data_IF_191373029668
#
_entry.id   IF_191373029668
#
_cell.length_a   1.000
_cell.length_b   1.000
_cell.length_c   1.000
_cell.angle_alpha   90.00
_cell.angle_beta   90.00
_cell.angle_gamma   90.00
#
_symmetry.space_group_name_H-M   'P 1'
#
loop_
_entity.id
_entity.type
_entity.pdbx_description
1 polymer ?
#
# COMPACT_ATOMS: atom_id res chain seq x y z
N UNK A 1 45.29 -2.04 7.88
CA UNK A 1 43.92 -1.82 8.09
C UNK A 1 43.50 -0.49 6.92
N UNK A 2 44.41 0.34 6.70
CA UNK A 2 44.29 0.88 5.60
C UNK A 2 44.22 1.15 4.56
N UNK A 3 44.67 0.09 3.58
CA UNK A 3 44.62 -0.52 2.48
C UNK A 3 42.89 -1.28 1.90
N UNK A 4 42.56 -1.60 2.93
CA UNK A 4 40.90 -2.14 2.52
C UNK A 4 39.81 -1.13 2.22
N UNK A 5 40.04 0.35 3.49
CA UNK A 5 38.96 1.18 3.27
C UNK A 5 39.20 1.92 1.81
N UNK A 6 40.41 1.92 1.13
CA UNK A 6 40.68 2.84 0.31
C UNK A 6 39.84 1.98 -1.14
N UNK A 7 40.17 0.80 -1.24
CA UNK A 7 39.49 -0.57 -2.26
C UNK A 7 38.04 -0.54 -2.03
N UNK A 8 37.37 -0.40 -1.01
CA UNK A 8 35.57 -0.47 -0.53
C UNK A 8 35.21 1.25 -1.36
N UNK A 9 36.12 2.43 -0.73
CA UNK A 9 36.10 3.58 -1.55
C UNK A 9 35.95 3.63 -3.01
N UNK A 10 36.71 2.88 -3.72
CA UNK A 10 37.00 2.81 -5.13
C UNK A 10 35.78 2.28 -5.66
N UNK A 11 35.13 0.59 -4.86
CA UNK A 11 34.41 0.12 -5.72
C UNK A 11 33.03 0.57 -4.92
N UNK A 12 32.79 1.67 -4.47
CA UNK A 12 31.58 2.39 -4.76
C UNK A 12 31.72 3.45 -5.13
N UNK A 13 32.37 4.49 -5.60
CA UNK A 13 32.55 5.63 -6.42
C UNK A 13 32.61 4.52 -7.81
N UNK A 14 33.34 3.54 -8.14
CA UNK A 14 32.98 2.72 -9.66
C UNK A 14 31.85 2.55 -9.73
N UNK A 15 30.54 1.94 -8.66
CA UNK A 15 29.54 1.49 -8.71
C UNK A 15 28.83 2.74 -9.22
N UNK A 16 28.95 4.12 -8.07
CA UNK A 16 28.29 5.01 -8.64
C UNK A 16 28.52 5.60 -9.97
N UNK A 17 29.51 5.44 -10.67
CA UNK A 17 29.93 6.19 -11.61
C UNK A 17 28.93 5.05 -12.58
N UNK A 18 29.28 4.15 -12.24
CA UNK A 18 28.61 3.07 -13.81
C UNK A 18 26.89 3.16 -13.30
N UNK A 19 26.34 3.23 -12.35
CA UNK A 19 24.73 3.66 -12.29
C UNK A 19 24.19 4.93 -12.75
N UNK A 20 25.37 6.15 -12.68
CA UNK A 20 25.44 7.34 -12.89
C UNK A 20 25.26 7.51 -14.71
N UNK A 21 26.01 6.60 -14.73
CA UNK A 21 26.73 6.64 -16.67
C UNK A 21 25.49 5.80 -17.32
N UNK A 22 24.73 4.75 -16.36
CA UNK A 22 23.64 3.73 -16.94
C UNK A 22 22.19 5.03 -17.01
N UNK A 23 22.08 5.94 -15.96
CA UNK A 23 21.41 6.97 -16.12
C UNK A 23 21.13 7.73 -16.85
N UNK A 24 22.36 7.99 -17.09
CA UNK A 24 22.95 9.02 -18.45
C UNK A 24 22.26 8.50 -19.71
N UNK A 25 22.87 7.10 -20.00
CA UNK A 25 22.64 6.35 -21.20
C UNK A 25 21.33 6.31 -21.63
N UNK A 26 20.30 6.17 -20.51
CA UNK A 26 18.77 5.78 -20.46
C UNK A 26 18.27 7.41 -20.48
N UNK A 27 18.50 7.94 -19.90
CA UNK A 27 17.77 9.39 -20.75
C UNK A 27 18.52 10.21 -22.17
N UNK A 28 19.78 10.14 -22.42
CA UNK A 28 20.37 9.89 -23.53
C UNK A 28 19.56 9.35 -24.53
N UNK A 29 19.71 8.13 -24.54
CA UNK A 29 19.03 7.05 -25.89
C UNK A 29 17.33 7.66 -26.06
N UNK A 30 16.39 8.03 -24.71
CA UNK A 30 15.22 8.50 -24.45
C UNK A 30 15.41 9.93 -25.55
N UNK A 31 16.44 10.83 -25.49
CA UNK A 31 16.48 11.89 -26.22
C UNK A 31 16.81 11.59 -27.64
N UNK A 32 17.75 10.50 -28.07
CA UNK A 32 18.13 10.15 -29.43
C UNK A 32 16.78 9.75 -30.13
N UNK A 33 16.14 8.81 -29.31
CA UNK A 33 14.97 7.92 -29.72
C UNK A 33 13.71 8.73 -30.09
N UNK A 34 13.77 9.99 -29.20
CA UNK A 34 12.89 10.98 -29.57
C UNK A 34 12.89 12.01 -30.76
N UNK A 35 14.69 12.22 -31.12
CA UNK A 35 14.74 13.04 -32.11
C UNK A 35 14.55 12.01 -33.48
N UNK A 36 15.15 10.67 -33.53
CA UNK A 36 14.78 10.13 -34.25
C UNK A 36 13.14 9.52 -34.84
N UNK A 37 12.62 9.33 -33.86
CA UNK A 37 11.06 9.55 -34.18
C UNK A 37 10.76 10.54 -34.99
N UNK A 38 11.01 11.80 -34.31
CA UNK A 38 11.13 12.96 -34.88
C UNK A 38 11.48 13.25 -36.67
N UNK A 39 12.85 12.66 -36.80
CA UNK A 39 13.26 12.72 -38.24
C UNK A 39 12.85 11.67 -38.86
N UNK A 40 12.33 10.85 -38.53
CA UNK A 40 11.46 9.34 -39.22
C UNK A 40 9.98 9.73 -39.61
N UNK A 41 9.19 10.55 -38.33
CA UNK A 41 7.63 10.55 -39.02
C UNK A 41 7.98 12.14 -40.14
N UNK A 42 8.97 13.11 -40.28
CA UNK A 42 9.59 14.08 -41.08
C UNK A 42 9.81 13.79 -42.38
N UNK A 43 10.41 12.52 -42.12
CA UNK A 43 10.68 11.91 -43.51
C UNK A 43 9.60 10.91 -44.43
N UNK A 44 8.74 10.87 -43.72
CA UNK A 44 7.61 9.67 -44.33
C UNK A 44 6.00 10.60 -44.63
N UNK A 45 6.97 11.64 -45.28
CA UNK A 45 5.03 12.80 -45.14
C UNK A 45 4.29 12.18 -46.68
N UNK A 46 2.74 12.27 -46.10
CA UNK A 46 2.08 12.34 -47.09
C UNK A 46 1.35 11.18 -47.61
N UNK A 47 2.03 10.41 -48.74
CA UNK A 47 1.60 9.08 -49.80
C UNK A 47 1.57 7.65 -48.85
N UNK A 48 2.29 7.82 -48.47
CA UNK A 48 2.76 6.32 -47.01
C UNK A 48 1.55 6.61 -45.76
N UNK A 49 1.12 7.86 -45.61
CA UNK A 49 0.19 7.75 -44.51
C UNK A 49 -1.24 7.60 -44.75
N UNK A 50 -2.10 7.33 -45.85
CA UNK A 50 -3.56 7.23 -46.57
C UNK A 50 -3.09 5.70 -46.84
N UNK A 51 -1.83 5.22 -47.84
CA UNK A 51 -2.10 3.15 -47.66
C UNK A 51 -1.67 2.63 -46.15
N UNK A 52 -1.08 3.22 -45.10
CA UNK A 52 -0.59 2.67 -43.47
C UNK A 52 -2.65 3.33 -42.84
N UNK A 53 -3.07 3.92 -43.57
CA UNK A 53 -3.87 4.20 -42.22
C UNK A 53 -5.46 3.22 -43.09
N UNK A 54 -5.69 3.00 -44.21
CA UNK A 54 -6.65 2.44 -44.82
C UNK A 54 -6.31 0.75 -44.56
N UNK A 55 -4.41 0.12 -44.61
CA UNK A 55 -4.07 -0.93 -44.10
C UNK A 55 -4.26 -1.45 -42.55
N UNK A 56 -4.04 -0.28 -41.66
CA UNK A 56 -4.58 -0.01 -39.91
C UNK A 56 -6.30 0.09 -39.99
N UNK A 57 -7.13 0.49 -40.84
CA UNK A 57 -8.37 0.28 -40.76
C UNK A 57 -8.86 -1.11 -41.02
N UNK A 58 -8.34 -1.77 -41.55
CA UNK A 58 -8.59 -3.22 -42.50
C UNK A 58 -8.13 -4.07 -41.27
N UNK A 59 -6.89 -3.88 -40.56
CA UNK A 59 -6.77 -5.05 -39.54
C UNK A 59 -7.63 -4.36 -38.35
N UNK A 60 -7.93 -3.08 -37.82
CA UNK A 60 -9.17 -3.08 -37.00
C UNK A 60 -10.14 -3.95 -37.20
N UNK A 61 -10.69 -3.52 -38.19
CA UNK A 61 -11.79 -4.52 -38.49
C UNK A 61 -11.32 -6.21 -38.58
N UNK A 62 -10.71 -6.25 -39.48
CA UNK A 62 -10.56 -7.96 -39.08
C UNK A 62 -10.44 -8.41 -37.60
N UNK A 63 -9.88 -7.51 -36.56
CA UNK A 63 -9.53 -7.85 -35.41
C UNK A 63 -10.66 -7.83 -34.78
N UNK A 64 -11.80 -6.99 -35.12
CA UNK A 64 -12.96 -6.39 -34.53
C UNK A 64 -13.67 -8.08 -34.90
N UNK A 65 -13.85 -8.56 -35.83
CA UNK A 65 -14.77 -9.49 -36.55
C UNK A 65 -14.27 -10.98 -36.07
N UNK A 66 -12.59 -10.64 -35.75
CA UNK A 66 -12.36 -12.36 -34.75
C UNK A 66 -12.80 -12.37 -33.49
N UNK A 67 -12.69 -10.86 -33.09
CA UNK A 67 -13.24 -10.76 -31.53
C UNK A 67 -14.76 -11.11 -31.16
N UNK A 68 -15.39 -10.31 -32.24
CA UNK A 68 -16.88 -10.75 -32.37
C UNK A 68 -16.85 -12.23 -32.57
N UNK A 69 -16.21 -12.85 -33.18
CA UNK A 69 -16.98 -14.65 -33.40
C UNK A 69 -16.02 -15.31 -32.17
N UNK A 70 -15.01 -14.87 -31.39
CA UNK A 70 -14.74 -15.80 -30.11
C UNK A 70 -15.91 -15.05 -29.06
N UNK A 71 -16.37 -13.93 -28.89
CA UNK A 71 -17.39 -13.42 -27.58
C UNK A 71 -18.53 -14.29 -27.86
N UNK A 72 -19.12 -14.67 -29.68
CA UNK A 72 -20.00 -15.68 -29.72
C UNK A 72 -19.84 -17.05 -29.59
N UNK A 73 -18.97 -17.59 -30.00
CA UNK A 73 -18.34 -19.33 -29.43
C UNK A 73 -18.38 -19.13 -27.80
N UNK A 74 -17.57 -18.23 -27.30
CA UNK A 74 -17.46 -18.17 -25.78
C UNK A 74 -18.98 -18.54 -24.99
N UNK A 75 -20.29 -17.33 -25.41
CA UNK A 75 -20.92 -17.70 -25.05
C UNK A 75 -22.23 -18.37 -25.52
N UNK A 76 -22.13 -19.25 -26.46
CA UNK A 76 -22.50 -20.43 -26.99
C UNK A 76 -21.96 -21.54 -26.19
N UNK A 77 -21.00 -21.56 -25.90
CA UNK A 77 -20.35 -22.77 -24.97
C UNK A 77 -21.12 -22.60 -23.73
N UNK A 78 -21.06 -21.39 -23.08
CA UNK A 78 -22.16 -21.49 -21.32
C UNK A 78 -23.67 -22.04 -21.46
N UNK A 79 -24.40 -21.26 -22.82
CA UNK A 79 -25.40 -21.61 -22.87
C UNK A 79 -25.55 -23.75 -22.75
N UNK A 80 -24.93 -23.87 -23.95
CA UNK A 80 -24.67 -25.11 -23.87
C UNK A 80 -24.50 -25.57 -22.56
N UNK A 81 -23.80 -24.88 -21.59
CA UNK A 81 -23.44 -25.87 -20.21
C UNK A 81 -24.64 -26.52 -19.23
N UNK A 82 -25.25 -24.79 -19.48
CA UNK A 82 -26.45 -24.31 -18.79
C UNK A 82 -27.62 -24.88 -18.94
N UNK A 83 -28.14 -25.76 -19.88
CA UNK A 83 -29.29 -26.33 -20.76
C UNK A 83 -29.58 -27.97 -20.61
N UNK A 84 -28.56 -28.98 -19.95
CA UNK A 84 -28.32 -30.37 -20.15
C UNK A 84 -27.91 -30.32 -21.52
N UNK A 85 -26.82 -29.84 -22.47
CA UNK A 85 -26.77 -30.46 -23.72
C UNK A 85 -27.41 -31.87 -23.95
N UNK A 86 -28.71 -31.27 -24.10
CA UNK A 86 -28.86 -33.06 -24.99
C UNK A 86 -28.61 -33.56 -26.62
N UNK A 87 -27.61 -33.82 -26.33
CA UNK A 87 -26.80 -34.33 -27.73
C UNK A 87 -25.25 -34.24 -27.73
N UNK A 88 -24.67 -33.11 -27.28
CA UNK A 88 -23.18 -32.81 -27.26
C UNK A 88 -22.23 -33.91 -26.28
N UNK A 89 -21.43 -34.77 -26.87
CA UNK A 89 -20.49 -35.49 -26.41
C UNK A 89 -19.56 -34.88 -25.60
N UNK A 90 -19.14 -34.97 -24.52
CA UNK A 90 -18.54 -34.34 -23.51
C UNK A 90 -16.88 -34.20 -24.00
N UNK A 91 -16.69 -34.93 -24.42
CA UNK A 91 -15.31 -34.90 -25.34
C UNK A 91 -15.24 -33.45 -26.47
N UNK A 92 -16.41 -33.80 -27.08
CA UNK A 92 -16.60 -32.34 -28.42
C UNK A 92 -16.80 -31.15 -27.22
N UNK A 93 -17.34 -31.00 -26.41
CA UNK A 93 -17.02 -29.77 -25.04
C UNK A 93 -16.26 -29.52 -24.69
N UNK A 94 -14.99 -30.27 -24.05
CA UNK A 94 -13.96 -29.84 -23.89
C UNK A 94 -12.65 -29.49 -25.48
N UNK A 95 -13.61 -30.31 -26.44
CA UNK A 95 -12.37 -29.53 -27.49
C UNK A 95 -12.90 -28.03 -27.66
N UNK A 96 -14.40 -27.79 -27.77
CA UNK A 96 -14.59 -26.36 -28.10
C UNK A 96 -13.76 -25.92 -27.09
N UNK A 97 -14.23 -26.07 -25.61
CA UNK A 97 -13.72 -24.95 -24.88
C UNK A 97 -12.64 -24.93 -24.51
N UNK A 98 -10.76 -25.93 -25.25
CA UNK A 98 -9.77 -25.76 -25.38
C UNK A 98 -9.50 -24.84 -27.01
N UNK A 99 -10.22 -25.04 -27.95
CA UNK A 99 -10.24 -24.30 -28.92
C UNK A 99 -10.40 -22.58 -28.53
N UNK A 100 -12.33 -22.35 -27.95
CA UNK A 100 -11.67 -21.17 -27.29
C UNK A 100 -10.80 -20.57 -26.31
N UNK A 101 -10.53 -21.22 -25.69
CA UNK A 101 -9.16 -21.09 -24.52
C UNK A 101 -7.67 -20.30 -25.51
N UNK A 102 -8.05 -20.87 -26.30
CA UNK A 102 -6.49 -20.93 -27.35
C UNK A 102 -6.53 -19.50 -28.01
N UNK A 103 -8.09 -19.32 -28.66
CA UNK A 103 -7.95 -17.71 -29.28
C UNK A 103 -7.97 -16.79 -28.13
N UNK A 104 -8.92 -17.10 -26.94
CA UNK A 104 -8.62 -15.98 -26.48
C UNK A 104 -7.02 -15.93 -25.60
N UNK A 105 -5.74 -16.86 -25.84
CA UNK A 105 -4.68 -16.59 -25.38
C UNK A 105 -3.55 -16.04 -26.56
N UNK A 106 -4.28 -16.49 -27.54
CA UNK A 106 -3.98 -15.16 -28.38
C UNK A 106 -3.85 -13.93 -28.83
N UNK A 107 -5.18 -13.56 -28.04
CA UNK A 107 -5.25 -11.90 -27.90
C UNK A 107 -4.20 -11.16 -27.69
N UNK A 108 -4.45 -9.78 -28.03
CA UNK A 108 -3.18 -8.90 -27.71
C UNK A 108 -3.89 -8.00 -26.75
N UNK A 109 -3.35 -6.76 -26.44
CA UNK A 109 -4.07 -5.96 -25.11
C UNK A 109 -5.46 -4.78 -26.13
N UNK A 110 -5.15 -4.59 -27.80
CA UNK A 110 -6.41 -4.04 -27.84
C UNK A 110 -7.58 -4.98 -28.41
N UNK A 111 -7.24 -6.46 -28.57
CA UNK A 111 -8.06 -7.09 -28.84
C UNK A 111 -8.99 -7.74 -27.45
N UNK A 112 -8.04 -7.99 -26.34
CA UNK A 112 -8.86 -7.96 -25.56
C UNK A 112 -9.58 -7.06 -24.41
N UNK A 113 -9.23 -5.76 -24.98
CA UNK A 113 -10.27 -4.86 -24.60
C UNK A 113 -11.68 -4.72 -25.84
N UNK A 114 -11.63 -4.79 -27.09
CA UNK A 114 -12.68 -4.86 -27.33
C UNK A 114 -13.65 -6.51 -27.25
N UNK A 115 -12.54 -7.45 -26.80
CA UNK A 115 -13.49 -8.47 -26.03
C UNK A 115 -13.90 -8.44 -25.26
N UNK A 116 -13.66 -7.72 -23.83
CA UNK A 116 -14.42 -7.16 -23.21
C UNK A 116 -15.32 -6.42 -22.96
N UNK A 117 -15.50 -5.71 -23.96
CA UNK A 117 -16.18 -4.37 -24.26
C UNK A 117 -17.97 -4.86 -25.29
N UNK A 118 -17.09 -5.77 -25.78
CA UNK A 118 -18.54 -6.67 -26.89
C UNK A 118 -18.96 -7.64 -25.38
N UNK A 119 -18.40 -8.36 -24.23
CA UNK A 119 -18.91 -9.17 -23.46
C UNK A 119 -19.74 -8.11 -23.12
N UNK A 120 -18.92 -7.62 -22.17
CA UNK A 120 -20.06 -5.86 -21.00
C UNK A 120 -21.00 -5.24 -21.94
N UNK A 121 -20.85 -4.98 -22.85
CA UNK A 121 -22.15 -4.79 -23.60
C UNK A 121 -23.51 -5.75 -24.22
N UNK A 122 -23.58 -6.97 -23.61
CA UNK A 122 -24.14 -7.65 -24.17
C UNK A 122 -25.14 -7.74 -22.77
N UNK A 123 -26.48 -7.29 -23.16
CA UNK A 123 -27.05 -7.53 -21.35
C UNK A 123 -27.61 -8.49 -21.53
N UNK A 124 -27.51 -9.95 -22.27
CA UNK A 124 -28.09 -11.02 -21.99
C UNK A 124 -26.81 -11.85 -20.83
N UNK A 125 -25.72 -11.11 -20.62
CA UNK A 125 -24.77 -11.76 -19.41
C UNK A 125 -25.19 -11.99 -18.43
N UNK A 126 -25.72 -13.05 -18.05
CA UNK A 126 -25.70 -13.13 -16.14
C UNK A 126 -24.75 -13.41 -15.72
N UNK A 127 -24.81 -13.12 -14.32
CA UNK A 127 -23.60 -12.94 -13.43
C UNK A 127 -22.42 -14.09 -13.49
N UNK A 128 -23.30 -15.24 -13.82
CA UNK A 128 -21.98 -16.41 -13.94
C UNK A 128 -21.30 -16.38 -14.86
N UNK A 129 -21.58 -16.03 -16.28
CA UNK A 129 -20.45 -15.80 -17.28
C UNK A 129 -20.02 -14.79 -17.05
N UNK A 130 -20.17 -13.54 -16.11
CA UNK A 130 -19.15 -12.29 -16.30
C UNK A 130 -18.13 -12.98 -14.77
N UNK A 131 -18.54 -13.94 -14.07
CA UNK A 131 -17.52 -14.37 -12.90
C UNK A 131 -16.43 -15.14 -13.94
N UNK A 132 -16.61 -15.97 -14.89
CA UNK A 132 -16.02 -17.10 -15.37
C UNK A 132 -15.11 -15.95 -16.74
N UNK A 133 -15.08 -15.10 -16.86
CA UNK A 133 -14.48 -14.15 -17.73
C UNK A 133 -13.46 -13.29 -16.30
N UNK A 134 -13.91 -12.77 -15.72
CA UNK A 134 -13.06 -12.77 -14.71
C UNK A 134 -11.91 -13.86 -13.96
N UNK A 135 -12.37 -14.78 -14.12
CA UNK A 135 -11.61 -15.70 -14.16
C UNK A 135 -10.62 -15.68 -14.96
N UNK A 136 -10.81 -15.40 -15.95
CA UNK A 136 -9.66 -15.34 -17.64
C UNK A 136 -8.74 -14.26 -16.87
N UNK A 137 -9.31 -12.99 -17.11
CA UNK A 137 -9.01 -11.78 -16.53
C UNK A 137 -7.59 -11.74 -15.48
N UNK A 138 -7.76 -12.72 -14.67
CA UNK A 138 -7.01 -12.77 -13.88
C UNK A 138 -6.21 -13.85 -13.87
N UNK A 139 -6.04 -15.17 -14.59
CA UNK A 139 -5.23 -16.05 -14.49
C UNK A 139 -4.51 -16.16 -16.10
N UNK A 140 -4.98 -15.52 -16.81
CA UNK A 140 -4.43 -15.25 -18.46
C UNK A 140 -3.99 -13.54 -18.64
N UNK A 141 -4.81 -12.79 -18.56
CA UNK A 141 -4.50 -11.93 -19.04
C UNK A 141 -3.72 -10.78 -18.41
N UNK A 142 -3.83 -11.15 -16.82
CA UNK A 142 -3.14 -10.32 -15.91
C UNK A 142 -1.77 -11.09 -15.97
N UNK A 143 -1.43 -12.47 -16.26
CA UNK A 143 -0.12 -12.73 -16.21
C UNK A 143 0.66 -12.63 -17.37
N UNK A 144 -0.19 -12.68 -18.61
CA UNK A 144 0.62 -12.23 -19.96
C UNK A 144 0.64 -10.76 -19.94
N UNK A 145 0.04 -9.64 -19.58
CA UNK A 145 -0.01 -8.04 -19.92
C UNK A 145 -0.31 -7.33 -18.52
N UNK A 146 0.51 -7.57 -17.90
CA UNK A 146 0.04 -7.15 -16.29
C UNK A 146 0.33 -5.43 -16.41
N UNK A 147 0.62 -4.55 -17.14
CA UNK A 147 0.95 -3.42 -17.42
C UNK A 147 -0.46 -2.90 -18.12
N UNK A 148 -0.48 -3.52 -19.28
CA UNK A 148 -1.90 -3.17 -20.21
C UNK A 148 -3.58 -3.36 -19.83
N UNK A 149 -3.48 -4.58 -18.67
CA UNK A 149 -4.52 -4.64 -17.96
C UNK A 149 -4.35 -3.57 -16.86
N UNK A 150 -3.48 -3.74 -15.95
CA UNK A 150 -3.53 -2.24 -14.85
C UNK A 150 -3.98 -1.10 -15.56
N UNK A 151 -3.60 -0.98 -16.62
CA UNK A 151 -3.97 0.77 -17.29
C UNK A 151 -5.95 0.24 -17.67
N UNK A 152 -5.81 -0.72 -18.50
CA UNK A 152 -7.42 -0.87 -19.03
C UNK A 152 -7.95 -1.22 -17.17
N UNK A 153 -8.04 -1.56 -16.16
CA UNK A 153 -8.88 -1.63 -15.33
C UNK A 153 -9.13 -0.49 -14.67
N UNK A 154 -8.00 0.67 -14.61
CA UNK A 154 -7.65 1.80 -14.33
C UNK A 154 -8.70 2.73 -15.16
N UNK A 155 -9.11 2.85 -15.81
CA UNK A 155 -9.05 3.64 -17.09
C UNK A 155 -10.70 2.85 -17.15
N UNK A 156 -11.50 1.73 -17.06
CA UNK A 156 -12.95 1.40 -17.25
C UNK A 156 -13.19 0.12 -16.25
N UNK A 157 -13.03 0.53 -14.83
CA UNK A 157 -12.99 -0.18 -14.14
C UNK A 157 -14.39 -1.23 -14.09
N UNK A 158 -15.79 -0.61 -14.54
CA UNK A 158 -16.78 -1.56 -14.79
C UNK A 158 -16.67 -2.08 -15.87
N UNK A 159 -15.98 -2.11 -17.10
CA UNK A 159 -15.61 -3.47 -17.87
C UNK A 159 -14.85 -4.86 -17.25
N UNK A 160 -14.20 -4.44 -15.88
CA UNK A 160 -14.03 -5.58 -15.04
C UNK A 160 -15.03 -5.48 -13.55
N UNK A 161 -15.57 -5.26 -13.47
CA UNK A 161 -16.64 -5.83 -12.44
C UNK A 161 -16.13 -4.63 -10.64
N UNK A 162 -15.50 -3.88 -11.33
CA UNK A 162 -14.61 -3.18 -10.30
C UNK A 162 -15.39 -1.92 -10.18
N UNK A 163 -16.89 -1.81 -9.44
CA UNK A 163 -17.62 -1.14 -9.44
C UNK A 163 -17.94 -0.80 -8.04
N UNK A 164 -16.77 -1.16 -6.94
CA UNK A 164 -17.57 -1.19 -5.38
C UNK A 164 -18.36 -1.35 -5.37
N UNK A 165 -19.52 -2.41 -5.78
CA UNK A 165 -20.74 -2.97 -5.37
C UNK A 165 -20.12 -4.59 -4.99
N UNK A 166 -20.60 -5.06 -3.87
CA UNK A 166 -20.45 -5.70 -3.58
C UNK A 166 -21.37 -7.21 -4.37
N UNK A 167 -20.97 -7.97 -5.27
CA UNK A 167 -22.08 -9.09 -5.65
C UNK A 167 -22.62 -9.58 -4.63
N UNK A 168 -24.12 -9.93 -4.76
CA UNK A 168 -24.99 -10.63 -3.52
C UNK A 168 -23.83 -11.93 -3.43
N UNK A 169 -23.24 -12.48 -3.97
CA UNK A 169 -22.88 -14.13 -4.01
C UNK A 169 -21.61 -14.14 -3.72
N UNK A 170 -20.77 -12.99 -3.43
CA UNK A 170 -19.53 -13.44 -2.03
C UNK A 170 -18.15 -13.41 -3.17
N UNK A 171 -18.27 -14.03 -4.46
CA UNK A 171 -16.80 -14.03 -5.43
C UNK A 171 -17.09 -13.08 -6.92
N UNK A 172 -17.24 -12.08 -7.00
CA UNK A 172 -16.08 -11.12 -7.56
C UNK A 172 -15.00 -10.66 -6.96
N UNK A 173 -13.77 -11.40 -7.81
CA UNK A 173 -12.68 -11.21 -6.89
C UNK A 173 -11.99 -9.71 -7.99
N UNK A 174 -12.20 -9.17 -7.17
CA UNK A 174 -11.49 -7.49 -7.56
C UNK A 174 -10.19 -8.01 -8.52
N UNK A 175 -10.15 -7.45 -9.70
CA UNK A 175 -9.00 -8.02 -10.84
C UNK A 175 -8.06 -7.47 -10.34
N UNK A 176 -8.40 -6.15 -9.88
CA UNK A 176 -6.95 -5.58 -9.53
C UNK A 176 -5.99 -5.81 -8.19
N UNK A 177 -7.02 -6.01 -7.04
CA UNK A 177 -6.44 -6.62 -6.23
C UNK A 177 -5.87 -7.99 -6.53
N UNK A 178 -6.49 -9.23 -7.12
CA UNK A 178 -5.76 -10.51 -7.46
C UNK A 178 -4.13 -9.95 -8.37
N UNK A 179 -4.33 -8.53 -9.24
CA UNK A 179 -2.86 -8.48 -9.99
C UNK A 179 -2.09 -7.98 -9.01
N UNK A 180 -2.31 -7.15 -8.23
CA UNK A 180 -1.28 -7.27 -6.29
C UNK A 180 -1.06 -8.43 -6.07
N UNK A 181 -1.92 -9.05 -5.54
CA UNK A 181 -1.47 -10.44 -4.58
C UNK A 181 -0.49 -11.16 -5.60
N UNK A 182 -1.23 -11.51 -6.74
CA UNK A 182 -0.16 -12.63 -7.95
C UNK A 182 1.03 -12.32 -7.87
N UNK A 183 1.32 -11.06 -8.21
CA UNK A 183 2.93 -10.31 -8.05
C UNK A 183 3.23 -10.28 -7.05
N UNK A 184 3.03 -9.61 -5.99
CA UNK A 184 3.45 -9.53 -4.66
C UNK A 184 3.57 -10.83 -3.76
N UNK A 185 2.80 -12.52 -3.76
CA UNK A 185 3.11 -13.22 -3.27
C UNK A 185 3.16 -14.54 -3.82
N UNK A 186 3.16 -14.69 -5.10
CA UNK A 186 3.13 -15.89 -5.97
C UNK A 186 4.48 -15.82 -6.55
N UNK A 187 4.78 -14.48 -7.45
CA UNK A 187 5.98 -14.35 -8.72
C UNK A 187 7.10 -13.90 -7.63
N UNK A 188 6.35 -12.98 -6.56
CA UNK A 188 7.79 -12.28 -5.95
C UNK A 188 8.43 -11.21 -6.56
N UNK A 189 7.14 -10.60 -7.51
CA UNK A 189 7.86 -9.48 -8.50
C UNK A 189 7.19 -8.35 -8.54
N UNK A 190 7.67 -7.47 -7.14
CA UNK A 190 6.65 -6.21 -7.03
C UNK A 190 7.10 -5.06 -7.63
N UNK A 191 8.06 -5.25 -8.52
CA UNK A 191 8.59 -3.79 -9.42
C UNK A 191 7.34 -4.17 -10.31
N UNK A 192 6.85 -4.93 -10.64
CA UNK A 192 5.70 -5.41 -11.72
C UNK A 192 4.72 -4.31 -11.04
N UNK A 193 4.05 -4.45 -9.58
CA UNK A 193 3.02 -3.67 -9.17
C UNK A 193 3.16 -2.82 -9.06
N UNK A 194 4.07 -1.89 -8.86
CA UNK A 194 4.59 -0.94 -9.25
C UNK A 194 4.73 -0.24 -10.15
N UNK A 195 4.85 -0.38 -11.54
CA UNK A 195 4.32 -0.42 -12.68
C UNK A 195 3.34 -0.15 -12.86
N UNK A 196 2.52 -1.19 -12.36
CA UNK A 196 1.01 -1.52 -12.84
C UNK A 196 0.38 -0.42 -12.20
N UNK A 197 0.97 0.06 -10.36
CA UNK A 197 0.35 1.36 -9.94
C UNK A 197 0.21 2.41 -10.64
N UNK A 198 1.56 2.71 -11.80
CA UNK A 198 2.06 3.86 -12.03
C UNK A 198 1.42 4.09 -13.10
N UNK A 199 0.51 2.68 -13.38
CA UNK A 199 -0.88 3.21 -14.73
C UNK A 199 -1.80 3.96 -14.50
N UNK A 200 -2.05 3.66 -12.87
CA UNK A 200 -3.57 3.50 -12.71
C UNK A 200 -3.39 5.72 -12.06
N UNK A 201 -5.05 5.97 -12.15
CA UNK A 201 -5.10 7.28 -11.09
C UNK A 201 -4.82 7.27 -9.67
N UNK A 202 -4.81 8.11 -9.09
CA UNK A 202 -4.40 8.07 -7.69
C UNK A 202 -5.51 7.22 -6.94
N UNK A 203 -6.64 7.61 -7.08
CA UNK A 203 -7.92 6.94 -6.47
C UNK A 203 -7.62 4.88 -6.38
N UNK A 204 -7.13 4.42 -7.76
CA UNK A 204 -6.78 3.14 -8.02
C UNK A 204 -5.19 3.14 -6.77
N UNK A 205 -4.44 3.93 -7.06
CA UNK A 205 -3.26 3.83 -6.40
C UNK A 205 -3.36 3.54 -4.64
N UNK A 206 -4.17 4.28 -4.06
CA UNK A 206 -4.86 4.47 -2.87
C UNK A 206 -5.32 3.13 -2.67
N UNK A 207 -5.60 3.20 -2.91
CA UNK A 207 -7.26 1.57 -2.72
C UNK A 207 -6.26 0.19 -2.89
N UNK A 208 -5.16 0.13 -3.52
CA UNK A 208 -4.57 -0.85 -3.97
C UNK A 208 -2.86 -1.48 -2.92
N UNK A 209 -2.28 -0.25 -3.18
CA UNK A 209 -1.05 0.17 -2.67
C UNK A 209 -0.96 -0.29 -1.28
N UNK A 210 -1.85 -0.75 -0.40
CA UNK A 210 -1.86 -1.34 1.07
C UNK A 210 -1.80 -2.91 0.73
N UNK A 211 -2.28 -3.74 -0.43
CA UNK A 211 -2.39 -5.32 -0.86
C UNK A 211 -0.99 -5.36 -1.03
N UNK A 212 0.18 -4.58 -1.78
CA UNK A 212 1.59 -4.78 -1.57
C UNK A 212 2.12 -5.13 -0.39
N UNK A 213 2.05 -4.31 0.92
CA UNK A 213 2.58 -3.88 1.80
C UNK A 213 2.20 -5.37 2.34
N UNK A 214 0.56 -5.33 2.37
CA UNK A 214 0.20 -7.15 3.08
C UNK A 214 1.04 -7.97 2.51
N UNK A 215 1.08 -8.51 1.63
CA UNK A 215 1.22 -9.53 0.77
C UNK A 215 3.18 -9.61 0.33
N UNK A 216 3.16 -8.80 0.20
CA UNK A 216 5.40 -8.72 0.24
C UNK A 216 6.21 -8.59 1.67
N UNK A 217 5.18 -8.07 2.65
CA UNK A 217 6.10 -7.64 3.58
C UNK A 217 6.78 -8.38 4.87
N UNK A 218 6.34 -9.91 4.03
CA UNK A 218 6.81 -10.63 5.54
C UNK A 218 7.93 -11.06 6.30
N UNK A 219 9.12 -10.36 5.87
CA UNK A 219 10.50 -10.36 6.04
C UNK A 219 11.19 -9.37 6.52
N UNK A 220 12.28 -8.98 7.58
CA UNK A 220 12.72 -7.55 6.96
C UNK A 220 13.72 -7.47 5.67
N UNK A 221 14.39 -7.97 4.87
CA UNK A 221 14.36 -8.09 4.03
C UNK A 221 13.55 -7.53 2.62
N UNK A 222 12.43 -8.21 2.74
CA UNK A 222 11.25 -7.66 2.03
C UNK A 222 10.78 -6.68 1.94
N UNK A 223 10.85 -5.75 3.29
CA UNK A 223 10.13 -4.74 3.38
C UNK A 223 11.14 -3.65 3.09
N UNK A 224 12.71 -4.22 3.49
CA UNK A 224 13.30 -3.41 2.70
C UNK A 224 13.39 -3.13 1.51
N UNK A 225 13.42 -4.59 0.39
CA UNK A 225 13.06 -4.04 -1.04
C UNK A 225 11.67 -3.76 -1.49
N UNK A 226 10.77 -3.36 -1.01
CA UNK A 226 9.47 -2.78 -1.09
C UNK A 226 9.43 -1.35 -0.66
N UNK A 227 10.33 -0.69 0.58
CA UNK A 227 10.59 0.36 0.86
C UNK A 227 11.08 1.12 -0.39
N UNK A 228 12.48 0.49 -0.87
CA UNK A 228 12.96 0.81 -2.61
C UNK A 228 12.09 0.94 -3.52
N UNK A 229 11.17 0.30 -3.64
CA UNK A 229 9.83 -0.03 -4.66
C UNK A 229 9.13 1.45 -4.73
N UNK A 230 8.97 1.33 -3.42
CA UNK A 230 7.68 2.44 -2.61
C UNK A 230 8.33 3.84 -3.23
N UNK A 231 10.02 4.44 -2.95
CA UNK A 231 10.43 5.22 -2.98
C UNK A 231 11.03 5.75 -4.15
N UNK A 232 10.83 4.39 -5.06
CA UNK A 232 11.01 4.64 -6.59
C UNK A 232 9.82 5.38 -7.28
N UNK A 233 8.42 4.69 -6.56
CA UNK A 233 7.31 5.06 -6.94
C UNK A 233 6.83 6.39 -6.73
N UNK A 234 7.03 7.22 -5.59
CA UNK A 234 6.54 8.15 -5.50
C UNK A 234 7.67 9.56 -5.72
N UNK A 235 7.25 9.53 -7.07
CA UNK A 235 7.55 10.40 -8.27
C UNK A 235 6.59 12.16 -8.32
N UNK A 236 5.22 11.86 -7.16
CA UNK A 236 4.68 12.93 -7.66
C UNK A 236 4.22 13.51 -5.71
N UNK A 237 3.89 14.54 -5.39
CA UNK A 237 3.69 14.92 -4.18
C UNK A 237 2.74 13.52 -3.36
N UNK A 238 1.68 13.46 -4.11
CA UNK A 238 0.16 12.48 -4.10
C UNK A 238 0.59 11.09 -3.97
N UNK A 239 1.75 10.87 -4.10
CA UNK A 239 2.51 9.58 -4.36
C UNK A 239 3.38 9.23 -3.13
N UNK A 240 4.25 10.41 -3.11
CA UNK A 240 4.79 11.01 -1.77
C UNK A 240 4.15 10.51 -0.18
N UNK A 241 2.64 11.22 -0.17
CA UNK A 241 1.71 11.38 0.84
C UNK A 241 1.04 10.08 1.38
N UNK A 242 0.74 9.19 -0.37
CA UNK A 242 -0.07 7.65 -0.39
C UNK A 242 1.64 6.80 0.39
N UNK A 243 2.85 6.70 -0.18
CA UNK A 243 3.82 5.63 0.54
C UNK A 243 4.01 6.14 1.74
N UNK A 244 4.01 7.27 2.44
CA UNK A 244 4.30 7.67 3.40
C UNK A 244 3.11 7.12 4.61
N UNK A 245 1.88 7.14 4.31
CA UNK A 245 0.43 6.70 4.61
C UNK A 245 0.89 4.92 4.95
N UNK A 246 1.89 4.40 3.88
CA UNK A 246 2.04 3.06 4.10
C UNK A 246 2.74 2.28 5.19
N UNK A 247 3.96 3.66 5.60
CA UNK A 247 5.52 3.01 6.30
C UNK A 247 4.80 2.75 7.68
N UNK A 248 3.83 3.09 8.63
CA UNK A 248 3.19 2.33 9.79
C UNK A 248 2.59 0.23 9.39
N UNK A 249 2.01 0.71 8.65
CA UNK A 249 2.02 -1.35 8.04
C UNK A 249 3.19 -1.47 7.96
N UNK A 250 4.22 -1.44 6.64
CA UNK A 250 5.08 -1.67 6.22
C UNK A 250 6.41 -2.19 7.40
N UNK A 251 6.40 -1.15 8.11
CA UNK A 251 7.19 -1.50 9.55
C UNK A 251 6.50 -2.50 10.68
N UNK A 252 5.21 -2.51 10.96
CA UNK A 252 4.49 -3.32 12.15
C UNK A 252 3.76 -4.19 11.57
N UNK A 253 3.02 -4.42 10.03
CA UNK A 253 1.92 -5.26 10.03
C UNK A 253 2.56 -6.31 9.72
N UNK A 254 1.84 -7.03 10.54
CA UNK A 254 2.33 -8.79 10.21
C UNK A 254 0.96 -9.47 10.28
N UNK A 255 0.85 -10.65 9.45
CA UNK A 255 -0.18 -11.06 8.84
C UNK A 255 -0.48 -12.39 9.93
N UNK A 256 -0.73 -12.31 11.38
CA UNK A 256 -0.91 -13.19 12.52
C UNK A 256 -0.35 -12.57 13.88
N UNK A 257 0.42 -11.84 13.80
CA UNK A 257 1.17 -11.55 15.16
C UNK A 257 2.07 -9.86 15.51
N UNK A 258 1.90 -8.93 16.43
CA UNK A 258 2.62 -8.22 16.81
C UNK A 258 4.40 -9.00 16.53
N UNK A 259 4.67 -7.75 15.84
CA UNK A 259 6.45 -7.85 15.72
C UNK A 259 7.30 -7.86 16.90
N UNK A 260 7.89 -8.26 17.32
CA UNK A 260 8.53 -8.20 18.05
C UNK A 260 9.66 -6.96 18.22
N UNK A 261 9.97 -6.33 19.63
CA UNK A 261 10.63 -4.98 19.57
C UNK A 261 12.02 -5.08 18.22
N UNK A 262 12.93 -6.39 19.02
CA UNK A 262 14.36 -6.72 18.39
C UNK A 262 13.73 -6.33 16.89
N UNK A 263 12.87 -7.08 16.08
CA UNK A 263 12.98 -7.47 14.65
C UNK A 263 12.49 -6.09 13.94
N UNK A 264 11.85 -5.40 14.99
CA UNK A 264 11.47 -3.98 14.35
C UNK A 264 12.34 -3.18 14.52
N UNK A 265 13.51 -2.89 16.05
CA UNK A 265 14.28 -1.78 15.76
C UNK A 265 15.52 -1.79 15.12
N UNK A 266 15.83 -2.88 14.73
CA UNK A 266 16.97 -3.64 14.26
C UNK A 266 16.67 -3.21 13.05
N UNK A 267 15.39 -3.45 12.59
CA UNK A 267 15.21 -2.98 10.66
C UNK A 267 14.78 -1.28 10.71
N UNK A 268 13.99 -0.92 11.54
CA UNK A 268 14.30 0.69 11.60
C UNK A 268 15.45 1.35 11.82
N UNK A 269 16.77 0.99 12.41
CA UNK A 269 18.13 1.29 12.61
C UNK A 269 18.90 1.24 11.09
N UNK A 270 18.06 0.09 10.07
CA UNK A 270 19.05 -0.39 9.13
C UNK A 270 18.56 -0.13 7.64
N UNK A 271 17.28 0.77 7.85
CA UNK A 271 16.22 0.99 6.72
C UNK A 271 16.65 2.03 5.96
N UNK A 272 17.01 3.32 6.56
CA UNK A 272 18.25 4.61 6.35
C UNK A 272 16.59 5.44 6.15
N UNK A 273 15.75 5.62 6.67
CA UNK A 273 14.54 6.47 7.03
C UNK A 273 14.95 7.89 7.19
N UNK A 274 14.76 9.02 6.62
CA UNK A 274 14.91 10.22 6.91
C UNK A 274 13.89 10.28 8.36
N UNK A 275 13.78 11.46 8.78
CA UNK A 275 13.27 11.99 9.81
C UNK A 275 11.37 12.21 9.82
N UNK A 276 11.01 12.40 8.59
CA UNK A 276 9.66 12.18 7.88
C UNK A 276 9.26 11.03 7.86
N UNK A 277 9.98 10.68 7.53
CA UNK A 277 9.55 8.69 6.80
C UNK A 277 9.61 7.88 8.57
N UNK A 278 10.14 8.30 9.21
CA UNK A 278 10.59 7.64 10.57
C UNK A 278 9.44 8.12 11.51
N UNK A 279 8.87 9.91 11.40
CA UNK A 279 7.47 9.95 11.93
C UNK A 279 6.52 9.47 11.30
N UNK A 280 6.47 8.76 10.14
CA UNK A 280 5.27 8.35 9.14
C UNK A 280 5.29 6.58 9.69
N UNK A 281 6.71 6.05 9.97
CA UNK A 281 6.52 4.58 10.19
C UNK A 281 6.39 4.23 11.46
N UNK A 282 6.51 5.56 12.58
CA UNK A 282 6.18 4.88 14.39
C UNK A 282 4.53 5.47 14.20
N UNK A 283 3.68 5.83 13.08
CA UNK A 283 2.54 6.74 13.33
C UNK A 283 1.69 4.94 13.87
N UNK A 284 0.56 5.75 15.18
CA UNK A 284 -0.35 4.29 15.36
C UNK A 284 0.59 3.12 16.46
N UNK A 285 1.68 3.88 16.78
CA UNK A 285 2.62 2.64 17.60
C UNK A 285 1.86 1.93 19.01
N UNK A 286 1.34 2.71 19.35
CA UNK A 286 0.37 2.32 20.65
C UNK A 286 -0.52 1.17 20.67
N UNK A 287 -1.07 1.10 19.32
CA UNK A 287 -1.96 -0.14 18.45
C UNK A 287 -0.94 -1.50 18.40
N UNK A 288 0.63 -0.95 17.72
CA UNK A 288 1.09 -1.77 16.94
C UNK A 288 1.90 -3.08 18.02
N UNK A 289 2.23 -2.64 18.71
CA UNK A 289 3.90 -3.04 19.97
C UNK A 289 3.06 -3.68 21.03
N UNK A 290 3.64 -4.94 21.26
CA UNK A 290 3.57 -5.84 22.13
C UNK A 290 3.48 -5.18 23.75
N UNK A 291 2.58 -5.18 24.88
CA UNK A 291 2.38 -4.56 25.75
C UNK A 291 3.38 -5.38 26.97
N UNK A 292 4.29 -5.98 27.12
CA UNK A 292 5.19 -6.20 27.50
C UNK A 292 6.57 -5.58 26.78
N UNK A 293 6.77 -4.63 26.13
CA UNK A 293 8.06 -4.52 25.12
C UNK A 293 8.01 -3.06 25.39
N UNK A 294 6.83 -2.19 25.47
CA UNK A 294 6.39 -0.94 25.98
C UNK A 294 7.37 0.01 26.28
N UNK A 295 8.09 -0.58 27.75
CA UNK A 295 9.42 -0.01 28.09
C UNK A 295 10.46 0.01 27.39
N UNK A 296 10.66 -0.93 26.68
CA UNK A 296 11.95 -1.02 25.46
C UNK A 296 11.74 0.52 23.98
N UNK A 297 10.54 0.37 23.83
CA UNK A 297 9.56 1.20 22.59
C UNK A 297 10.03 2.76 23.63
N UNK A 298 9.75 2.99 24.72
CA UNK A 298 9.72 4.37 25.44
C UNK A 298 11.20 4.52 25.47
N UNK A 299 11.99 3.61 25.92
CA UNK A 299 13.38 3.91 25.78
C UNK A 299 14.70 4.10 24.64
N UNK A 300 13.70 3.19 23.43
CA UNK A 300 14.50 3.65 22.15
C UNK A 300 13.62 4.99 21.22
N UNK A 301 12.45 5.77 21.68
CA UNK A 301 11.91 7.08 21.25
C UNK A 301 12.91 7.83 21.79
N UNK A 302 13.56 8.10 22.87
CA UNK A 302 14.05 8.85 23.43
C UNK A 302 15.25 8.78 22.66
N UNK A 303 15.72 7.72 22.22
CA UNK A 303 16.91 7.73 21.47
C UNK A 303 16.94 7.82 19.97
N UNK A 304 16.04 7.71 19.25
CA UNK A 304 15.53 7.70 17.82
C UNK A 304 15.75 9.20 17.20
N UNK A 305 16.16 8.86 15.82
CA UNK A 305 16.40 10.56 15.03
C UNK A 305 15.21 11.13 14.81
N UNK A 306 13.94 11.12 15.63
CA UNK A 306 12.55 11.67 15.57
C UNK A 306 12.82 12.81 15.89
N UNK A 307 11.80 13.61 15.00
CA UNK A 307 11.70 14.85 16.02
C UNK A 307 11.22 14.82 17.25
N UNK A 308 11.94 15.89 18.41
CA UNK A 308 11.20 15.95 19.41
C UNK A 308 9.87 16.04 19.85
N UNK A 309 9.26 16.84 18.99
CA UNK A 309 7.88 16.82 19.81
C UNK A 309 6.89 15.64 19.49
N UNK A 310 7.25 14.61 17.65
CA UNK A 310 6.83 13.42 17.62
C UNK A 310 7.17 12.54 18.60
N UNK A 311 8.20 12.35 19.10
CA UNK A 311 9.14 11.34 19.50
C UNK A 311 7.93 11.62 21.06
N UNK A 312 8.14 12.44 21.82
CA UNK A 312 7.46 12.58 22.92
C UNK A 312 5.53 12.47 22.45
N UNK A 313 4.91 12.76 21.69
CA UNK A 313 3.51 12.70 21.29
C UNK A 313 3.99 10.81 21.31
N UNK A 314 4.27 9.98 20.82
CA UNK A 314 4.37 8.51 20.53
C UNK A 314 4.73 8.34 22.26
N UNK A 315 5.24 8.70 22.90
CA UNK A 315 5.77 8.62 24.35
C UNK A 315 4.40 8.51 24.58
N UNK A 316 3.61 9.49 24.79
CA UNK A 316 2.22 9.82 25.52
C UNK A 316 1.57 8.86 24.89
N UNK A 317 1.15 8.93 24.06
CA UNK A 317 0.50 7.51 23.17
C UNK A 317 0.73 6.62 23.41
N UNK A 318 1.44 5.26 23.84
CA UNK A 318 2.37 4.51 24.10
C UNK A 318 2.45 4.41 25.83
N UNK A 319 2.41 5.61 26.42
CA UNK A 319 2.09 5.51 28.21
C UNK A 319 0.55 5.55 28.68
N UNK A 320 -0.34 5.98 27.32
CA UNK A 320 -1.50 6.03 27.98
C UNK A 320 -2.25 4.57 27.49
N UNK A 321 -1.59 3.87 26.60
CA UNK A 321 -2.25 2.68 26.38
C UNK A 321 -1.73 1.49 27.03
N UNK A 322 -0.30 1.54 27.54
CA UNK A 322 0.28 1.07 28.17
C UNK A 322 -0.14 1.27 29.69
N UNK A 323 -0.52 2.05 30.47
CA UNK A 323 -1.11 2.48 31.87
C UNK A 323 -2.33 1.75 31.47
N UNK A 324 -3.26 1.77 30.64
CA UNK A 324 -4.96 1.43 30.94
C UNK A 324 -4.28 0.16 31.07
N UNK A 325 -4.06 -0.75 30.59
CA UNK A 325 -3.65 -2.21 30.23
C UNK A 325 -2.98 -3.06 31.31
N UNK A 326 -1.92 -2.02 31.62
CA UNK A 326 -0.50 -2.57 33.01
C UNK A 326 -0.27 -1.17 33.19
N UNK A 327 -0.80 -0.51 34.87
CA UNK A 327 -0.04 0.71 35.09
C UNK A 327 0.97 0.25 36.08
N UNK A 328 0.76 -0.66 36.71
CA UNK A 328 2.11 -1.43 37.68
C UNK A 328 3.34 -1.38 37.07
N UNK A 329 3.01 -1.97 35.62
CA UNK A 329 4.17 -2.03 34.66
C UNK A 329 5.27 -0.24 34.00
N UNK A 330 4.27 0.40 33.94
CA UNK A 330 4.49 2.00 33.19
C UNK A 330 4.72 2.73 34.98
N UNK A 331 4.16 2.80 35.64
CA UNK A 331 4.60 3.22 36.99
C UNK A 331 5.91 2.44 37.30
N UNK A 332 6.48 1.07 37.48
CA UNK A 332 7.59 1.06 37.28
C UNK A 332 8.77 1.71 36.30
N UNK A 333 8.76 1.75 35.34
CA UNK A 333 9.43 2.32 34.47
C UNK A 333 9.59 3.60 34.86
N UNK A 334 8.65 4.62 35.03
CA UNK A 334 8.55 5.88 35.34
C UNK A 334 9.80 5.70 36.55
N UNK A 335 9.47 4.80 37.35
CA UNK A 335 10.46 5.44 38.85
C UNK A 335 11.96 4.86 38.42
N UNK A 336 11.84 4.17 37.39
CA UNK A 336 13.37 4.26 36.83
C UNK A 336 13.64 4.53 35.22
N UNK A 337 12.95 5.17 34.45
CA UNK A 337 13.25 6.45 33.82
C UNK A 337 14.00 7.46 33.99
N UNK A 338 15.21 7.85 33.06
CA UNK A 338 15.98 8.97 33.27
C UNK A 338 15.37 10.07 33.11
N UNK A 339 15.39 11.65 33.89
CA UNK A 339 14.92 12.38 33.47
C UNK A 339 15.47 13.23 32.07
N UNK A 340 13.99 13.76 31.52
CA UNK A 340 13.80 13.67 29.88
C UNK A 340 12.80 14.25 29.81
N UNK A 341 12.68 15.03 28.61
CA UNK A 341 11.12 15.27 28.31
C UNK A 341 9.90 13.90 27.74
N UNK A 342 10.83 13.07 27.50
CA UNK A 342 9.68 11.36 27.34
C UNK A 342 9.50 11.31 28.36
N UNK A 343 10.18 11.09 29.60
CA UNK A 343 9.57 10.83 30.80
C UNK A 343 8.41 11.75 31.23
N UNK A 344 8.62 13.23 31.07
CA UNK A 344 7.43 14.44 31.45
C UNK A 344 6.43 13.19 31.01
N UNK A 345 6.34 13.41 29.58
CA UNK A 345 4.95 13.12 29.13
C UNK A 345 4.11 11.84 29.44
N UNK A 346 5.17 10.58 29.19
CA UNK A 346 5.41 9.48 30.40
C UNK A 346 4.08 9.61 31.42
N UNK A 347 4.65 10.45 32.34
CA UNK A 347 4.40 10.73 33.52
C UNK A 347 2.67 11.66 33.31
N UNK A 348 3.21 12.59 32.95
CA UNK A 348 1.81 13.15 32.41
C UNK A 348 0.87 12.13 31.75
N UNK A 349 1.26 11.25 30.90
CA UNK A 349 0.11 10.41 30.42
C UNK A 349 -0.40 9.26 31.94
N UNK A 350 0.48 9.01 32.53
CA UNK A 350 0.27 8.33 33.55
C UNK A 350 -0.74 8.61 34.43
N UNK A 351 -0.28 9.84 34.75
CA UNK A 351 -1.35 10.74 36.20
C UNK A 351 -2.89 10.68 35.73
N UNK A 352 -2.75 11.44 34.21
CA UNK A 352 -4.47 11.73 33.87
C UNK A 352 -5.26 10.23 33.62
N UNK A 353 -4.41 9.07 33.03
CA UNK A 353 -4.83 7.77 33.08
C UNK A 353 -5.62 7.05 34.81
N UNK A 354 -4.58 7.12 35.42
CA UNK A 354 -4.38 7.13 36.76
C UNK A 354 -5.83 7.22 37.56
N UNK A 355 -5.71 8.76 37.68
CA UNK A 355 -6.56 9.91 38.21
C UNK A 355 -7.69 9.45 38.68
N UNK A 356 -8.67 8.77 37.57
CA UNK A 356 -10.34 7.80 38.20
C UNK A 356 -10.08 7.18 39.08
N UNK A 357 -8.84 6.70 39.33
CA UNK A 357 -9.17 5.07 40.60
C UNK A 357 -7.69 6.07 42.18
N UNK A 358 -7.58 6.98 41.55
CA UNK A 358 -6.15 7.43 42.62
C UNK A 358 -5.62 8.97 42.38
N UNK A 359 -7.13 9.74 42.78
CA UNK A 359 -6.75 11.00 42.60
C UNK A 359 -5.70 11.76 43.23
N UNK A 360 -4.76 10.96 44.30
CA UNK A 360 -4.05 11.74 45.30
C UNK A 360 -2.56 11.71 44.32
N UNK A 361 -2.62 9.87 44.26
CA UNK A 361 -1.49 9.52 43.46
C UNK A 361 -1.25 10.00 41.74
N UNK A 362 -2.07 10.23 41.73
CA UNK A 362 -2.00 10.92 40.40
C UNK A 362 -1.52 12.48 40.17
N UNK A 363 -1.78 12.96 41.15
CA UNK A 363 -1.64 14.80 41.50
C UNK A 363 -0.15 14.47 42.06
N UNK A 364 0.05 13.70 43.11
CA UNK A 364 1.77 13.72 43.26
C UNK A 364 2.40 13.62 42.05
N UNK A 365 2.34 13.31 40.75
CA UNK A 365 3.06 13.12 39.78
C UNK A 365 2.91 14.05 38.94
N UNK A 366 1.61 14.78 38.36
CA UNK A 366 1.23 15.92 38.49
C UNK A 366 2.35 16.99 39.05
N UNK A 367 2.38 16.47 40.67
CA UNK A 367 3.36 17.95 40.68
C UNK A 367 5.19 17.94 40.84
N UNK A 368 5.45 16.40 40.17
CA UNK A 368 6.71 16.05 39.78
C UNK A 368 7.04 16.73 38.06
N UNK A 369 5.86 17.45 37.22
CA UNK A 369 5.73 17.32 36.25
C UNK A 369 6.77 19.49 36.42
N UNK A 370 7.30 19.63 35.87
CA UNK A 370 7.64 21.08 35.46
C UNK A 370 5.91 21.85 34.67
N UNK A 371 6.51 23.14 35.01
CA UNK A 371 5.22 24.22 34.57
C UNK A 371 5.51 24.07 32.98
N UNK A 372 4.36 23.70 32.54
CA UNK A 372 4.89 23.76 31.09
C UNK A 372 3.70 23.20 30.00
N UNK A 373 3.84 22.50 28.56
CA UNK A 373 2.71 22.08 28.36
C UNK A 373 2.19 20.34 28.49
N UNK A 374 3.41 19.47 29.55
CA UNK A 374 3.05 18.02 29.66
C UNK A 374 2.06 18.38 31.45
N UNK A 375 2.42 19.13 31.63
CA UNK A 375 1.82 19.57 33.00
C UNK A 375 0.15 20.06 33.16
N UNK A 376 -0.05 20.57 31.97
CA UNK A 376 -1.40 21.66 31.07
C UNK A 376 -1.78 20.37 30.77
N UNK A 377 -1.13 19.25 29.99
CA UNK A 377 -1.91 18.14 29.09
C UNK A 377 -2.24 17.67 29.91
N UNK A 378 -1.91 16.88 30.92
CA UNK A 378 -2.60 15.89 32.30
C UNK A 378 -3.56 16.86 32.87
N UNK A 379 -3.31 17.79 33.25
CA UNK A 379 -4.58 18.34 33.89
C UNK A 379 -6.15 18.76 33.03
N UNK A 380 -5.85 18.88 32.16
CA UNK A 380 -6.83 19.05 30.77
C UNK A 380 -7.19 18.01 30.50
N UNK A 381 -6.65 17.18 30.19
CA UNK A 381 -7.25 15.59 30.09
C UNK A 381 -8.18 14.83 31.29
N UNK A 382 -6.74 14.79 32.93
CA UNK A 382 -8.24 14.60 33.83
C UNK A 382 -9.75 15.09 34.04
N UNK A 383 -9.36 16.90 33.70
CA UNK A 383 -10.57 17.77 33.32
C UNK A 383 -11.90 16.99 32.21
N UNK A 384 -11.36 16.91 31.32
CA UNK A 384 -11.96 16.43 30.06
C UNK A 384 -12.64 14.55 30.06
N UNK A 385 -12.08 14.06 31.23
CA UNK A 385 -12.33 13.01 32.08
C UNK A 385 -13.32 13.04 32.83
N UNK A 386 -13.38 14.14 33.85
CA UNK A 386 -14.47 14.11 34.77
C UNK A 386 -15.58 15.03 34.43
N UNK A 387 -16.61 14.04 35.03
CA UNK A 387 -18.45 14.51 34.49
C UNK A 387 -18.53 15.68 34.41
N UNK A 388 -19.07 16.65 33.13
CA UNK A 388 -18.92 17.94 32.79
C UNK A 388 -19.97 18.79 33.75
N UNK A 389 -21.27 18.36 34.30
CA UNK A 389 -22.11 18.74 34.79
C UNK A 389 -21.52 18.72 36.77
N UNK A 390 -20.70 17.59 37.03
CA UNK A 390 -20.19 17.84 38.61
C UNK A 390 -19.80 18.94 39.06
N UNK A 391 -20.03 19.15 40.35
CA UNK A 391 -19.36 20.16 41.38
C UNK A 391 -18.03 19.76 41.35
N UNK A 392 -17.44 18.42 40.95
CA UNK A 392 -15.68 18.30 41.04
C UNK A 392 -15.29 18.64 39.77
N UNK A 393 -15.82 18.89 38.78
CA UNK A 393 -15.39 19.33 37.82
C UNK A 393 -15.16 20.83 37.49
N UNK A 394 -16.38 21.41 38.34
CA UNK A 394 -16.00 22.75 38.92
C UNK A 394 -15.02 23.19 39.99
N UNK A 395 -14.96 22.54 40.58
CA UNK A 395 -13.75 23.01 41.51
C UNK A 395 -12.43 22.34 40.66
N UNK A 396 -12.23 21.56 39.92
CA UNK A 396 -11.20 21.29 39.43
C UNK A 396 -10.51 22.13 38.73
N UNK A 397 -11.41 23.24 37.59
CA UNK A 397 -11.65 23.78 36.90
C UNK A 397 -11.32 25.04 37.68
N UNK A 398 -11.90 25.30 38.64
CA UNK A 398 -11.01 26.73 39.51
C UNK A 398 -9.98 26.41 39.83
N UNK A 399 -9.55 25.43 40.47
CA UNK A 399 -8.60 24.99 41.21
C UNK A 399 -7.07 25.20 40.05
N UNK A 400 -7.02 24.54 38.78
CA UNK A 400 -6.24 24.69 38.14
C UNK A 400 -6.29 25.83 36.78
N UNK A 401 -7.57 26.50 36.79
CA UNK A 401 -7.70 27.44 35.82
C UNK A 401 -7.82 27.30 34.48
N UNK A 402 -8.26 26.04 34.39
CA UNK A 402 -8.79 25.47 33.26
C UNK A 402 -10.61 25.69 33.05
N UNK A 403 -10.71 27.43 31.87
CA UNK A 403 -11.83 27.45 31.37
C UNK A 403 -12.13 27.26 29.79
N UNK A 404 -13.42 27.15 29.45
CA UNK A 404 -13.54 26.97 27.69
C UNK A 404 -12.58 28.36 27.09
#
# INVERSE_FOLDING_TARGET
>A
MKCSLIICAAILFIAALLGWRESRQLSSSRGINARLLKEATAKLGSDNQSSNAMERGNEYLAMRERVKTIGLDYFQLFRDYGENATGESGDEFTKRQAGIKSRLEELDPAAIRQFMDECYSNSELNLRIKRDLNGYVRTVFIAKYPIEMARMMSKSPELFGIDGKTAPEGYIQDPFKHLVYYFSWEKKDIQTVFQCLAEAPPEFQSKYISGAVEFYAYSAPKRTELLEEMRGFASTPEQVELVKGQLSELVFGHGGAKATFVEVSDWLGSANLSGDELAAATKDIEKKVRVGETGRWLDWLAKSELPDDVAKERAFELATAWTEKDYLAAGKWLNSAPAGPEKSAVASAYAAKVYPYDPEGAMQWIQTLPEGPDRSKALKTIYENIPEDSDAAKAFASEYGLGK
#
